data_IF_043595535091
#
_entry.id   IF_043595535091
#
_cell.length_a   1.000
_cell.length_b   1.000
_cell.length_c   1.000
_cell.angle_alpha   90.00
_cell.angle_beta   90.00
_cell.angle_gamma   90.00
#
_symmetry.space_group_name_H-M   'P 1'
#
loop_
_entity.id
_entity.type
_entity.pdbx_description
1 polymer ?
#
# COMPACT_ATOMS: atom_id res chain seq x y z
N UNK A 1 -1.69 8.84 5.92
CA UNK A 1 -1.95 7.43 6.50
C UNK A 1 -3.27 8.13 7.20
N UNK A 2 -3.69 8.74 8.17
CA UNK A 2 -5.17 9.04 8.64
C UNK A 2 -6.10 8.84 7.98
N UNK A 3 -6.31 9.15 6.63
CA UNK A 3 -7.61 9.13 5.76
C UNK A 3 -7.72 7.08 5.50
N UNK A 4 -6.84 6.83 5.54
CA UNK A 4 -6.99 5.15 5.48
C UNK A 4 -7.23 4.47 6.73
N UNK A 5 -6.64 4.81 7.99
CA UNK A 5 -7.22 4.35 9.10
C UNK A 5 -8.09 4.00 9.37
N UNK A 6 -9.13 5.31 9.62
CA UNK A 6 -10.41 5.23 9.54
C UNK A 6 -11.24 4.31 9.04
N UNK A 7 -11.09 4.31 7.53
CA UNK A 7 -11.76 3.19 6.71
C UNK A 7 -11.69 2.30 7.04
N UNK A 8 -10.26 1.57 7.11
CA UNK A 8 -9.79 0.19 7.57
C UNK A 8 -10.40 -0.07 8.78
N UNK A 9 -10.60 0.73 10.20
CA UNK A 9 -11.20 0.30 11.14
C UNK A 9 -12.54 0.37 11.25
N UNK A 10 -13.37 0.85 10.09
CA UNK A 10 -14.46 1.13 9.75
C UNK A 10 -14.88 -0.23 8.83
N UNK A 11 -13.84 -0.87 8.10
CA UNK A 11 -14.14 -1.55 7.64
C UNK A 11 -14.28 -3.15 8.10
N UNK A 12 -13.03 -2.97 9.57
CA UNK A 12 -12.97 -4.04 10.29
C UNK A 12 -13.83 -4.94 11.33
N UNK A 13 -14.87 -3.58 11.43
CA UNK A 13 -16.07 -3.61 12.97
C UNK A 13 -17.02 -4.19 12.25
N UNK A 14 -17.21 -3.62 10.76
CA UNK A 14 -18.06 -4.27 10.17
C UNK A 14 -18.20 -5.40 9.25
N UNK A 15 -17.02 -6.27 9.42
CA UNK A 15 -16.92 -7.44 9.20
C UNK A 15 -17.32 -8.51 10.29
N UNK A 16 -17.61 -9.54 9.37
CA UNK A 16 -18.40 -10.71 10.17
C UNK A 16 -16.90 -11.71 10.87
N UNK A 17 -16.90 -12.03 12.17
CA UNK A 17 -15.59 -12.59 13.47
C UNK A 17 -14.81 -13.14 12.53
N UNK A 18 -15.11 -14.32 11.70
CA UNK A 18 -14.49 -14.90 10.64
C UNK A 18 -13.07 -13.91 10.03
N UNK A 19 -13.69 -12.83 9.55
CA UNK A 19 -12.92 -12.04 8.57
C UNK A 19 -12.19 -11.45 9.73
N UNK A 20 -12.30 -10.97 11.30
CA UNK A 20 -11.50 -10.08 12.17
C UNK A 20 -10.47 -11.17 12.34
N UNK A 21 -10.49 -12.77 12.35
CA UNK A 21 -9.98 -13.89 13.04
C UNK A 21 -8.99 -14.25 11.89
N UNK A 22 -9.62 -13.77 10.65
CA UNK A 22 -8.29 -13.63 9.65
C UNK A 22 -7.38 -12.72 9.29
N UNK A 23 -7.58 -11.22 9.80
CA UNK A 23 -6.71 -10.28 10.51
C UNK A 23 -5.94 -10.41 11.08
N UNK A 24 -6.71 -11.16 12.49
CA UNK A 24 -5.34 -11.26 13.64
C UNK A 24 -4.57 -12.78 12.86
N UNK A 25 -4.98 -13.35 12.47
CA UNK A 25 -4.03 -14.64 11.83
C UNK A 25 -3.16 -13.84 10.80
N UNK A 26 -2.99 -13.12 9.90
CA UNK A 26 -2.06 -12.46 9.13
C UNK A 26 -1.74 -11.31 9.97
N UNK A 27 -1.50 -10.65 10.46
CA UNK A 27 -0.25 -9.94 11.71
C UNK A 27 0.57 -10.83 12.34
N UNK A 28 -0.38 -11.89 12.66
CA UNK A 28 0.72 -12.86 13.57
C UNK A 28 1.61 -13.48 12.74
N UNK A 29 1.06 -14.09 11.27
CA UNK A 29 2.33 -14.37 10.26
C UNK A 29 2.73 -13.73 10.11
N UNK A 30 3.18 -12.22 10.11
CA UNK A 30 4.05 -12.01 9.90
C UNK A 30 4.84 -10.86 11.28
N UNK A 31 4.56 -10.99 12.13
CA UNK A 31 4.74 -10.82 14.04
C UNK A 31 5.61 -12.26 14.51
N UNK A 32 6.44 -12.14 13.94
CA UNK A 32 7.85 -13.90 14.24
C UNK A 32 7.92 -13.90 15.42
N UNK A 33 8.41 -12.96 16.40
CA UNK A 33 8.59 -13.30 17.97
C UNK A 33 7.38 -12.95 18.38
N UNK A 34 6.77 -12.70 17.95
CA UNK A 34 5.35 -12.45 18.61
C UNK A 34 4.94 -11.62 19.79
N UNK A 35 5.99 -10.24 19.62
CA UNK A 35 5.82 -8.90 20.65
C UNK A 35 4.85 -7.86 20.17
N UNK A 36 4.22 -8.82 19.84
CA UNK A 36 2.80 -7.50 19.62
C UNK A 36 3.26 -7.04 18.23
N UNK A 37 4.55 -6.16 17.61
CA UNK A 37 4.61 -5.47 16.51
C UNK A 37 5.53 -5.90 15.41
N UNK A 38 5.09 -5.51 13.97
CA UNK A 38 6.04 -6.10 13.34
C UNK A 38 7.52 -5.37 12.91
N UNK A 39 8.56 -5.38 12.79
CA UNK A 39 9.43 -5.01 12.78
C UNK A 39 10.10 -5.10 10.93
N UNK A 40 10.81 -3.90 10.88
CA UNK A 40 11.47 -3.88 9.22
C UNK A 40 12.09 -4.88 8.81
N UNK A 41 12.87 -6.14 9.43
CA UNK A 41 12.88 -7.39 8.84
C UNK A 41 12.28 -8.83 8.78
N UNK A 42 10.80 -8.23 9.90
CA UNK A 42 9.58 -9.64 9.57
C UNK A 42 9.02 -9.02 8.73
N UNK A 43 8.46 -7.70 8.26
CA UNK A 43 8.09 -7.10 6.98
C UNK A 43 8.38 -7.57 5.87
N UNK A 44 9.76 -7.12 5.74
CA UNK A 44 10.65 -7.31 4.22
C UNK A 44 10.37 -8.92 4.46
N UNK A 45 10.84 -9.97 5.41
CA UNK A 45 10.92 -11.54 4.72
C UNK A 45 9.85 -11.84 4.67
N UNK A 46 8.47 -11.31 5.21
CA UNK A 46 7.33 -11.91 4.73
C UNK A 46 6.61 -11.59 3.22
N UNK A 47 6.64 -10.15 3.26
CA UNK A 47 6.54 -9.80 1.68
C UNK A 47 7.63 -10.28 0.67
N UNK A 48 8.76 -10.60 0.84
CA UNK A 48 9.83 -11.22 -0.43
C UNK A 48 8.77 -12.79 -0.27
N UNK A 49 8.35 -13.25 0.75
CA UNK A 49 8.51 -14.59 0.94
C UNK A 49 6.71 -14.71 0.11
N UNK A 50 6.07 -13.95 0.34
CA UNK A 50 4.26 -13.84 -0.32
C UNK A 50 4.34 -13.64 -1.73
N UNK A 51 5.67 -13.39 -2.48
CA UNK A 51 6.07 -12.63 -3.64
C UNK A 51 5.44 -11.11 -3.95
N UNK A 52 5.40 -9.92 -2.65
CA UNK A 52 5.24 -8.95 -2.96
C UNK A 52 6.68 -8.03 -2.78
N UNK A 53 7.61 -8.24 -3.18
CA UNK A 53 8.79 -7.87 -3.71
C UNK A 53 8.70 -6.21 -3.93
N UNK A 54 7.68 -5.86 -4.80
CA UNK A 54 7.20 -5.00 -5.28
C UNK A 54 7.22 -4.07 -4.20
N UNK A 55 7.02 -4.40 -3.08
CA UNK A 55 6.19 -3.65 -2.07
C UNK A 55 7.31 -3.47 -0.86
N UNK A 56 7.66 -4.68 -0.93
CA UNK A 56 8.95 -4.18 0.38
C UNK A 56 10.23 -3.50 -0.44
N UNK A 57 10.43 -3.17 -1.27
CA UNK A 57 11.70 -2.53 -2.07
C UNK A 57 11.22 -1.56 -1.78
N UNK A 58 10.08 -0.77 -1.56
CA UNK A 58 9.25 0.65 -1.36
C UNK A 58 10.05 1.49 0.01
N UNK A 59 9.68 1.76 0.13
CA UNK A 59 9.27 3.30 1.81
C UNK A 59 8.31 2.50 2.17
N UNK A 60 7.13 2.26 1.93
CA UNK A 60 6.04 1.21 2.33
C UNK A 60 6.35 1.52 3.97
N UNK A 61 7.04 0.78 4.56
CA UNK A 61 7.17 0.32 5.92
C UNK A 61 7.21 1.57 6.85
N UNK A 62 8.64 2.81 6.27
CA UNK A 62 8.17 4.16 7.00
C UNK A 62 6.92 4.51 6.41
N UNK A 63 6.11 4.32 5.34
CA UNK A 63 5.25 5.38 5.25
C UNK A 63 4.22 4.40 6.59
N UNK A 64 4.03 3.61 6.67
CA UNK A 64 2.64 2.86 7.52
C UNK A 64 3.20 3.20 8.55
N UNK A 65 4.41 2.80 9.21
CA UNK A 65 4.59 3.65 10.61
C UNK A 65 4.47 4.77 10.52
N UNK A 66 2.92 5.14 11.08
CA UNK A 66 2.72 6.37 11.56
C UNK A 66 2.99 7.24 12.88
N UNK A 67 3.21 6.63 13.84
CA UNK A 67 3.55 6.64 15.29
C UNK A 67 5.11 7.35 15.10
N UNK A 68 5.59 6.37 14.12
CA UNK A 68 7.03 6.09 14.33
C UNK A 68 8.15 5.57 15.27
N UNK A 69 7.32 4.48 15.87
CA UNK A 69 7.92 3.81 17.16
C UNK A 69 8.59 3.00 16.22
N UNK A 70 9.27 2.53 15.34
CA UNK A 70 9.78 1.54 14.03
C UNK A 70 9.40 0.30 14.24
N UNK A 71 8.30 -0.16 14.77
CA UNK A 71 7.28 -1.57 14.45
C UNK A 71 6.14 -0.80 13.46
N UNK A 72 5.24 -1.96 13.30
CA UNK A 72 3.76 -1.72 12.69
C UNK A 72 3.22 -2.64 13.89
N UNK A 73 2.02 -1.69 14.14
CA UNK A 73 1.14 -1.95 15.03
C UNK A 73 0.14 -2.84 14.19
N UNK A 74 -1.71 -3.62 14.80
CA UNK A 74 -2.13 -4.42 13.99
C UNK A 74 -3.10 -3.17 12.81
N UNK A 75 -3.30 -2.21 13.19
CA UNK A 75 -3.94 -1.31 12.22
C UNK A 75 -3.29 -0.76 11.26
N UNK A 76 -1.76 -0.64 11.72
CA UNK A 76 -0.39 -0.44 10.29
C UNK A 76 -0.62 -1.58 9.45
N UNK A 77 -1.00 -2.79 10.10
CA UNK A 77 -0.64 -3.68 9.15
C UNK A 77 -2.03 -3.96 8.55
N UNK A 78 -3.38 -3.30 9.29
CA UNK A 78 -4.66 -3.74 8.27
C UNK A 78 -4.62 -2.69 7.32
N UNK A 79 -3.88 -1.61 7.31
CA UNK A 79 -3.79 -0.83 6.29
C UNK A 79 -2.63 -1.46 5.21
N UNK A 80 -1.77 -2.06 5.44
CA UNK A 80 -1.16 -3.34 4.79
C UNK A 80 -1.76 -4.19 3.77
N UNK A 81 -2.23 -4.90 4.65
CA UNK A 81 -3.64 -5.62 3.97
C UNK A 81 -4.04 -5.24 3.08
N UNK A 82 -5.24 -4.23 3.58
CA UNK A 82 -5.90 -3.36 2.43
C UNK A 82 -4.96 -2.69 1.40
N UNK A 83 -3.29 -2.45 1.33
CA UNK A 83 -2.85 -1.82 0.49
C UNK A 83 -2.83 -2.83 -0.85
N UNK A 84 -2.16 -4.51 -0.23
CA UNK A 84 -1.77 -5.32 -0.99
C UNK A 84 -3.44 -6.05 -1.72
N UNK A 85 -3.95 -5.78 -1.34
CA UNK A 85 -5.45 -6.75 -1.64
C UNK A 85 -6.40 -5.67 -3.31
N UNK A 86 -6.00 -4.55 -2.70
CA UNK A 86 -6.46 -3.49 -3.59
C UNK A 86 -5.84 -3.69 -5.06
N UNK A 87 -4.36 -4.09 -5.06
CA UNK A 87 -2.93 -3.88 -5.73
C UNK A 87 -2.49 -2.22 -6.25
N UNK A 88 -3.11 -1.32 -5.35
CA UNK A 88 -2.53 -0.10 -5.67
C UNK A 88 -1.47 -0.09 -5.68
N UNK A 89 -0.93 1.10 -6.98
CA UNK A 89 0.58 1.50 -7.10
C UNK A 89 1.08 2.32 -6.74
N UNK A 90 2.30 2.73 -6.38
CA UNK A 90 2.89 3.81 -5.81
C UNK A 90 3.90 4.80 -7.02
N UNK A 91 3.52 6.31 -6.56
CA UNK A 91 4.23 7.09 -7.61
C UNK A 91 5.68 7.13 -7.96
N UNK A 92 5.59 6.79 -9.00
CA UNK A 92 6.98 6.21 -9.70
C UNK A 92 8.49 7.03 -9.40
N UNK A 93 8.03 8.39 -9.27
CA UNK A 93 9.17 9.31 -8.94
C UNK A 93 9.01 9.53 -7.10
N UNK A 94 8.32 9.73 -6.23
CA UNK A 94 8.07 10.58 -5.26
C UNK A 94 7.81 9.18 -3.82
N UNK A 95 7.78 8.11 -4.84
CA UNK A 95 7.48 6.66 -3.67
C UNK A 95 6.24 6.82 -2.87
N UNK A 96 5.77 7.90 -2.70
CA UNK A 96 4.08 8.13 -2.16
C UNK A 96 3.36 7.26 -3.15
N UNK A 97 2.17 6.38 -2.15
CA UNK A 97 1.55 5.74 -2.33
C UNK A 97 0.39 6.63 -3.28
N UNK A 98 -0.34 5.81 -3.92
CA UNK A 98 -1.59 6.49 -5.05
C UNK A 98 -2.58 6.11 -4.59
N UNK A 99 -3.04 7.15 -3.02
CA UNK A 99 -4.41 6.80 -2.48
C UNK A 99 -5.52 7.29 -3.37
N UNK A 100 -5.47 8.33 -4.14
CA UNK A 100 -6.11 9.25 -5.05
C UNK A 100 -7.27 8.34 -5.76
N UNK A 101 -8.48 8.27 -6.40
CA UNK A 101 -8.90 7.60 -7.16
C UNK A 101 -8.48 8.13 -9.11
N UNK A 102 -7.72 8.94 -8.80
CA UNK A 102 -7.38 9.15 -10.22
C UNK A 102 -5.40 9.27 -9.83
N UNK A 103 -5.11 8.37 -10.88
CA UNK A 103 -3.94 8.89 -11.26
C UNK A 103 -3.05 8.85 -12.28
N UNK A 104 -1.78 9.12 -13.35
CA UNK A 104 -1.61 9.66 -14.28
C UNK A 104 -0.83 8.03 -14.48
N UNK A 105 -1.04 7.12 -15.59
CA UNK A 105 -0.14 6.30 -15.97
C UNK A 105 0.62 6.81 -17.32
N UNK A 106 1.78 5.87 -17.72
CA UNK A 106 2.48 5.85 -18.69
C UNK A 106 3.24 4.58 -18.95
N UNK A 107 3.72 4.24 -19.69
CA UNK A 107 4.61 3.23 -20.64
C UNK A 107 6.31 3.93 -20.02
N UNK A 108 6.59 3.35 -19.46
CA UNK A 108 8.04 3.17 -19.02
C UNK A 108 9.02 2.11 -19.50
N UNK A 109 9.62 2.04 -19.97
CA UNK A 109 10.71 1.20 -20.70
C UNK A 109 10.76 -0.42 -19.86
N UNK A 110 10.25 -0.50 -18.58
CA UNK A 110 10.12 -1.42 -17.75
C UNK A 110 8.91 -2.11 -17.34
N UNK A 111 7.77 -1.43 -18.04
CA UNK A 111 6.62 -1.51 -17.97
C UNK A 111 5.70 -0.17 -17.05
N UNK A 112 4.76 -0.73 -16.36
CA UNK A 112 3.40 0.73 -16.42
C UNK A 112 4.46 1.39 -15.30
N UNK A 113 4.09 2.55 -15.28
CA UNK A 113 4.33 3.29 -14.70
C UNK A 113 3.11 4.88 -14.13
N UNK A 114 3.28 5.04 -12.64
CA UNK A 114 2.34 5.62 -12.22
C UNK A 114 2.36 7.21 -11.63
N UNK A 115 2.17 7.87 -12.16
CA UNK A 115 2.28 9.45 -10.66
C UNK A 115 0.94 9.92 -10.09
N UNK A 116 1.82 10.46 -9.45
CA UNK A 116 0.71 11.52 -8.20
C UNK A 116 0.61 12.34 -9.04
N UNK A 117 -0.58 13.26 -8.82
CA UNK A 117 -0.57 14.89 -9.60
C UNK A 117 0.50 15.56 -9.54
N UNK A 118 1.66 15.89 -8.27
CA UNK A 118 2.22 16.66 -8.04
C UNK A 118 3.80 16.46 -8.73
N UNK A 119 3.68 15.01 -9.09
CA UNK A 119 4.91 14.46 -9.33
C UNK A 119 4.71 14.56 -11.50
N UNK A 120 3.03 14.28 -11.52
CA UNK A 120 2.76 14.37 -13.03
C UNK A 120 3.29 15.95 -13.69
N UNK A 121 2.58 16.95 -12.81
CA UNK A 121 3.25 18.44 -13.05
C UNK A 121 4.53 18.54 -13.83
N UNK A 122 5.40 18.12 -12.64
CA UNK A 122 6.45 18.22 -12.86
C UNK A 122 7.17 17.16 -14.24
N UNK A 123 6.53 15.84 -14.38
CA UNK A 123 7.02 15.30 -15.39
C UNK A 123 6.73 15.93 -17.21
N UNK A 124 5.42 16.79 -17.06
CA UNK A 124 4.80 17.38 -18.27
C UNK A 124 5.70 18.22 -19.06
N UNK A 125 6.45 18.90 -18.09
CA UNK A 125 7.68 19.91 -18.21
C UNK A 125 8.72 19.02 -19.33
N UNK A 126 9.07 17.91 -19.54
CA UNK A 126 9.73 17.56 -19.38
C UNK A 126 9.67 16.73 -21.27
N UNK A 127 8.42 16.22 -21.50
CA UNK A 127 8.40 15.65 -22.45
C UNK A 127 6.59 15.73 -22.96
N UNK A 128 6.37 15.37 -24.12
CA UNK A 128 5.00 14.75 -25.05
C UNK A 128 4.80 13.33 -24.79
N UNK A 129 3.74 13.03 -23.76
CA UNK A 129 3.00 11.80 -23.41
C UNK A 129 1.71 11.54 -23.93
N UNK A 130 1.37 10.73 -24.19
CA UNK A 130 -0.30 9.85 -23.81
C UNK A 130 -0.50 9.47 -22.55
N UNK A 131 -1.55 10.89 -22.34
CA UNK A 131 -2.23 10.87 -21.00
C UNK A 131 -3.29 9.90 -20.98
N UNK A 132 -3.60 8.89 -20.26
CA UNK A 132 -4.48 8.20 -19.87
C UNK A 132 -4.83 8.78 -18.31
N UNK A 133 -5.89 8.76 -17.75
CA UNK A 133 -6.39 9.45 -16.61
C UNK A 133 -6.62 7.64 -16.16
N UNK A 134 -5.74 7.11 -14.76
CA UNK A 134 -6.51 5.73 -14.46
C UNK A 134 -7.10 5.89 -13.65
N UNK A 135 -8.51 5.80 -13.51
CA UNK A 135 -9.50 6.00 -12.34
C UNK A 135 -9.84 4.65 -11.76
N UNK A 136 -8.58 4.31 -10.69
CA UNK A 136 -8.72 3.39 -9.80
C UNK A 136 -9.84 2.85 -9.32
N UNK A 137 -10.97 3.39 -9.50
CA UNK A 137 -12.19 2.62 -9.61
C UNK A 137 -12.24 1.57 -10.20
N UNK A 138 -11.53 0.46 -11.27
CA UNK A 138 -11.87 -0.71 -11.48
C UNK A 138 -10.93 -1.71 -10.48
N UNK A 139 -9.94 -0.93 -9.18
CA UNK A 139 -9.61 -1.72 -8.41
C UNK A 139 -11.08 -2.18 -7.09
N UNK A 140 -11.95 -1.19 -7.13
CA UNK A 140 -13.04 -1.50 -6.25
C UNK A 140 -14.14 -2.91 -6.71
N UNK A 141 -13.83 -3.78 -7.96
CA UNK A 141 -14.45 -4.71 -7.91
C UNK A 141 -14.10 -5.90 -7.60
N UNK A 142 -12.38 -5.75 -6.80
CA UNK A 142 -11.95 -7.18 -6.18
C UNK A 142 -11.95 -6.61 -4.61
N UNK A 143 -12.28 -5.64 -4.28
CA UNK A 143 -12.23 -4.68 -2.59
C UNK A 143 -13.45 -4.96 -2.37
#
# INVERSE_FOLDING_TARGET
>A
MANLWHFVVAQYYAAPWQAQTMAHQFFNSMDRDGNGSVDYSEFKNFLVSEGFEYYAGRNLFSKLDGDRNRGLDFWEIMTLYYILKCGRPFCFRCDNFLWDAYCVYNECRGGPCYFCSNCYQCHLQEHTFFVQVCCLYNCAHYC
#
